data_IF_799977238888
#
_entry.id   IF_799977238888
#
_cell.length_a   1.000
_cell.length_b   1.000
_cell.length_c   1.000
_cell.angle_alpha   90.00
_cell.angle_beta   90.00
_cell.angle_gamma   90.00
#
_symmetry.space_group_name_H-M   'P 1'
#
loop_
_entity.id
_entity.type
_entity.pdbx_description
1 polymer ?
#
# COMPACT_ATOMS: atom_id res chain seq x y z
N UNK A 1 7.72 15.42 -7.10
CA UNK A 1 8.98 16.04 -6.37
C UNK A 1 9.46 15.14 -5.77
N UNK A 2 10.70 14.91 -5.79
CA UNK A 2 11.63 14.12 -4.75
C UNK A 2 12.22 15.85 -3.99
N UNK A 3 11.63 15.53 -2.72
CA UNK A 3 12.64 16.24 -2.03
C UNK A 3 13.59 15.84 -1.61
N UNK A 4 15.36 16.28 -1.74
CA UNK A 4 16.01 15.62 -1.30
C UNK A 4 16.93 16.76 -0.20
N UNK A 5 16.89 15.94 0.85
CA UNK A 5 18.34 16.75 1.51
C UNK A 5 19.02 15.22 1.46
N UNK A 6 20.53 15.32 0.61
CA UNK A 6 21.78 14.56 1.21
C UNK A 6 21.20 13.11 1.92
N UNK A 7 21.12 11.92 0.89
CA UNK A 7 21.10 10.84 0.96
C UNK A 7 21.60 10.30 -0.52
N UNK A 8 22.97 9.37 -0.20
CA UNK A 8 23.73 8.78 -1.56
C UNK A 8 22.44 7.40 -1.21
N UNK A 9 21.79 7.31 -2.37
CA UNK A 9 20.77 5.94 -2.11
C UNK A 9 20.44 5.40 -3.80
N UNK A 10 20.40 4.38 -3.89
CA UNK A 10 20.55 3.80 -5.65
C UNK A 10 19.01 3.37 -5.35
N UNK A 11 17.86 4.00 -5.70
CA UNK A 11 16.89 3.34 -6.17
C UNK A 11 16.89 1.81 -6.40
N UNK A 12 16.24 1.10 -5.85
CA UNK A 12 15.74 -0.23 -6.23
C UNK A 12 15.05 -0.14 -7.67
N UNK A 13 15.90 -0.83 -8.37
CA UNK A 13 14.82 -1.50 -9.88
C UNK A 13 13.69 -1.66 -9.96
N UNK A 14 12.73 -0.32 -10.66
CA UNK A 14 11.72 -0.31 -10.92
C UNK A 14 11.00 -1.68 -12.01
N UNK A 15 10.24 -2.67 -11.66
CA UNK A 15 9.84 -3.37 -12.62
C UNK A 15 8.46 -3.18 -13.03
N UNK A 16 8.38 -3.02 -14.28
CA UNK A 16 6.58 -2.50 -14.97
C UNK A 16 6.87 -3.23 -16.02
N UNK A 17 5.25 -3.40 -16.68
CA UNK A 17 4.96 -4.06 -17.24
C UNK A 17 5.26 -3.74 -18.63
N UNK A 18 4.84 -4.68 -20.19
CA UNK A 18 5.67 -4.41 -20.81
C UNK A 18 5.14 -2.94 -21.92
N UNK A 19 4.12 -2.25 -21.57
CA UNK A 19 4.68 -0.63 -22.17
C UNK A 19 4.79 0.23 -21.15
N UNK A 20 5.18 0.44 -20.15
CA UNK A 20 6.32 0.79 -19.77
C UNK A 20 7.47 1.66 -20.82
N UNK A 21 8.00 3.04 -21.10
CA UNK A 21 9.09 3.22 -21.94
C UNK A 21 10.11 3.61 -21.08
N UNK A 22 10.17 4.49 -20.14
CA UNK A 22 11.45 4.76 -19.26
C UNK A 22 11.20 6.32 -17.87
N UNK A 23 11.37 6.38 -17.15
CA UNK A 23 11.35 7.30 -16.42
C UNK A 23 12.35 8.17 -16.79
N UNK A 24 11.55 9.56 -16.89
CA UNK A 24 12.28 10.90 -17.35
C UNK A 24 12.70 11.48 -15.82
N UNK A 25 14.18 12.06 -16.21
CA UNK A 25 14.78 12.66 -14.46
C UNK A 25 14.85 13.98 -15.57
N UNK A 26 14.00 14.99 -14.38
CA UNK A 26 14.24 16.60 -14.64
C UNK A 26 15.19 17.32 -13.40
N UNK A 27 16.53 17.64 -14.02
CA UNK A 27 16.72 17.93 -13.05
C UNK A 27 17.04 20.47 -13.68
N UNK A 28 16.45 20.93 -12.98
CA UNK A 28 15.83 22.01 -13.24
C UNK A 28 16.31 22.97 -14.10
N UNK A 29 16.41 22.30 -15.44
CA UNK A 29 17.32 23.32 -16.46
C UNK A 29 17.22 22.60 -18.03
N UNK A 30 17.34 21.41 -17.64
CA UNK A 30 17.10 20.88 -19.27
C UNK A 30 16.68 18.91 -19.10
N UNK A 31 15.42 19.23 -19.69
CA UNK A 31 15.04 17.41 -19.60
C UNK A 31 16.11 16.59 -20.48
N UNK A 32 16.19 15.51 -19.94
CA UNK A 32 16.76 14.28 -21.03
C UNK A 32 17.66 13.09 -20.18
N UNK A 33 17.52 12.82 -19.33
CA UNK A 33 17.98 11.23 -19.40
C UNK A 33 16.76 10.52 -18.73
N UNK A 34 16.71 9.72 -19.41
CA UNK A 34 15.91 8.47 -19.78
C UNK A 34 16.25 7.30 -19.00
N UNK A 35 15.96 6.58 -17.88
CA UNK A 35 15.95 5.34 -17.35
C UNK A 35 15.12 4.82 -17.67
N UNK A 36 15.69 3.32 -17.88
CA UNK A 36 15.24 1.81 -18.42
C UNK A 36 14.36 1.60 -16.97
N UNK A 37 14.02 -0.01 -17.01
CA UNK A 37 14.09 -0.96 -15.99
C UNK A 37 15.09 -1.65 -15.94
N UNK A 38 15.44 -1.28 -14.50
CA UNK A 38 16.59 -1.97 -14.11
C UNK A 38 17.63 -0.90 -13.85
N UNK A 39 17.54 0.21 -14.39
CA UNK A 39 18.55 0.90 -14.46
C UNK A 39 18.63 1.78 -12.70
N UNK A 40 20.16 1.89 -12.20
CA UNK A 40 20.29 2.76 -11.08
C UNK A 40 20.41 4.15 -11.55
N UNK A 41 19.51 4.76 -10.40
CA UNK A 41 20.10 6.00 -10.54
C UNK A 41 20.46 7.02 -8.92
N UNK A 42 21.67 7.25 -8.73
CA UNK A 42 22.22 8.09 -7.62
C UNK A 42 21.86 9.63 -7.61
N UNK A 43 20.80 9.48 -6.49
CA UNK A 43 19.88 11.35 -6.09
C UNK A 43 21.26 12.17 -5.86
N UNK A 44 21.85 13.11 -5.76
CA UNK A 44 22.40 13.96 -5.48
C UNK A 44 21.71 14.90 -4.82
N UNK A 45 20.47 15.63 -5.37
CA UNK A 45 19.80 16.95 -5.84
C UNK A 45 18.22 16.38 -5.63
N UNK A 46 17.53 17.59 -6.14
CA UNK A 46 15.97 17.26 -5.85
C UNK A 46 15.77 16.98 -7.40
N UNK A 47 15.42 15.72 -7.05
CA UNK A 47 14.79 15.28 -8.93
C UNK A 47 13.24 14.94 -8.89
N UNK A 48 12.35 15.19 -9.92
CA UNK A 48 11.29 14.90 -10.60
C UNK A 48 11.53 13.42 -11.46
N UNK A 49 10.66 12.56 -10.98
CA UNK A 49 10.52 11.49 -12.20
C UNK A 49 9.49 11.31 -12.66
N UNK A 50 9.63 11.68 -14.12
CA UNK A 50 8.24 11.14 -14.73
C UNK A 50 8.24 9.93 -15.66
N UNK A 51 6.89 8.80 -15.41
CA UNK A 51 6.99 7.87 -16.09
C UNK A 51 6.09 8.08 -17.24
N UNK A 52 6.54 7.45 -18.17
CA UNK A 52 5.92 7.64 -19.32
C UNK A 52 5.70 5.62 -19.80
N UNK A 53 4.11 6.47 -20.05
CA UNK A 53 3.03 4.72 -20.65
C UNK A 53 2.50 4.90 -21.52
N UNK A 54 1.80 3.85 -22.22
CA UNK A 54 0.71 3.68 -22.77
C UNK A 54 0.08 2.22 -21.97
N UNK A 55 -1.04 3.08 -21.23
CA UNK A 55 -2.19 2.12 -20.59
C UNK A 55 -1.51 1.03 -19.75
N UNK A 56 -0.09 1.31 -19.22
CA UNK A 56 0.50 0.38 -18.20
C UNK A 56 0.10 0.18 -16.37
N UNK A 57 0.08 -0.89 -16.30
CA UNK A 57 0.68 -1.15 -14.56
C UNK A 57 1.98 -0.45 -14.24
N UNK A 58 1.16 -0.05 -13.02
CA UNK A 58 2.35 0.01 -12.11
C UNK A 58 2.83 -1.83 -11.87
N UNK A 59 3.88 -2.04 -11.40
CA UNK A 59 4.30 -3.46 -10.95
C UNK A 59 5.13 -3.18 -9.67
N UNK A 60 5.81 -2.78 -9.44
CA UNK A 60 7.26 -2.48 -8.53
C UNK A 60 7.06 -0.82 -8.60
N UNK A 61 7.15 -0.22 -7.09
CA UNK A 61 8.02 1.25 -6.99
C UNK A 61 9.24 1.32 -6.19
N UNK A 62 10.04 1.83 -6.26
CA UNK A 62 11.10 2.04 -5.50
C UNK A 62 10.95 2.17 -4.41
N UNK A 63 11.94 1.75 -3.59
CA UNK A 63 12.01 1.33 -2.23
C UNK A 63 13.41 2.51 -2.19
N UNK A 64 13.18 3.60 -1.10
CA UNK A 64 13.92 4.25 -1.45
C UNK A 64 14.27 5.06 0.08
N UNK A 65 15.89 5.57 0.64
CA UNK A 65 15.98 6.04 1.81
C UNK A 65 16.29 7.14 2.06
N UNK A 66 16.01 8.30 2.82
CA UNK A 66 16.40 9.43 3.61
C UNK A 66 17.17 9.43 4.54
N UNK A 67 18.30 9.67 4.91
CA UNK A 67 18.66 9.86 6.56
C UNK A 67 18.28 10.87 7.33
N UNK A 68 17.97 10.69 8.38
CA UNK A 68 16.80 11.41 9.32
C UNK A 68 14.82 11.28 8.63
N UNK A 69 15.12 10.52 8.10
CA UNK A 69 13.48 10.64 7.00
C UNK A 69 12.98 9.03 7.43
N UNK A 70 11.70 8.71 7.51
CA UNK A 70 11.20 7.66 7.28
C UNK A 70 10.39 7.81 5.66
N UNK A 71 10.57 6.87 4.99
CA UNK A 71 9.51 6.69 3.39
C UNK A 71 8.47 6.13 3.84
N UNK A 72 7.27 7.21 3.30
CA UNK A 72 6.03 7.12 3.85
C UNK A 72 5.22 6.02 2.36
N UNK A 73 5.90 6.67 0.91
CA UNK A 73 5.49 6.49 -0.03
C UNK A 73 5.48 7.11 -1.34
N UNK A 74 5.09 6.57 -2.12
CA UNK A 74 5.25 7.55 -3.31
C UNK A 74 3.46 8.02 -3.58
N UNK A 75 3.56 9.08 -3.89
CA UNK A 75 2.02 9.57 -4.08
C UNK A 75 2.05 10.57 -5.24
N UNK A 76 0.70 10.11 -5.94
CA UNK A 76 0.19 11.38 -7.01
C UNK A 76 0.17 12.51 -6.52
N UNK A 77 0.24 13.77 -7.87
CA UNK A 77 0.09 14.80 -7.36
C UNK A 77 -0.77 15.40 -6.59
N UNK A 78 -2.14 14.67 -6.47
CA UNK A 78 -3.46 14.91 -6.03
C UNK A 78 -3.44 14.11 -4.93
N UNK A 79 -2.51 14.24 -4.11
CA UNK A 79 -2.28 13.46 -2.78
C UNK A 79 -2.81 11.61 -2.84
N UNK A 80 -2.61 11.22 -3.70
CA UNK A 80 -2.71 9.70 -3.85
C UNK A 80 -2.08 8.69 -3.70
N UNK A 81 -1.93 7.93 -2.60
CA UNK A 81 -0.84 6.75 -3.04
C UNK A 81 -0.61 5.89 -3.71
N UNK A 82 0.51 5.84 -4.78
CA UNK A 82 1.02 4.83 -5.68
C UNK A 82 1.07 3.50 -4.87
N UNK A 83 0.43 2.62 -5.63
CA UNK A 83 0.38 1.00 -5.72
C UNK A 83 0.90 0.12 -6.34
N UNK A 84 1.19 -0.86 -6.38
CA UNK A 84 1.42 -2.08 -7.51
C UNK A 84 0.07 -2.76 -7.60
N UNK A 85 0.37 -2.22 -9.53
CA UNK A 85 -0.99 -2.40 -9.87
C UNK A 85 -1.72 -1.77 -10.25
N UNK A 86 -1.91 -0.19 -9.71
CA UNK A 86 -2.53 0.90 -9.93
C UNK A 86 -2.44 1.09 -12.03
N UNK A 87 -3.43 1.67 -12.56
CA UNK A 87 -3.43 1.96 -13.75
C UNK A 87 -2.75 3.81 -13.82
N UNK A 88 -1.87 3.75 -14.77
CA UNK A 88 -1.46 4.64 -15.20
C UNK A 88 -1.85 5.03 -16.91
N UNK A 89 -2.60 5.98 -16.73
CA UNK A 89 -3.10 6.46 -18.03
C UNK A 89 -2.66 7.38 -18.56
N UNK A 90 -1.77 8.04 -18.26
CA UNK A 90 -0.79 9.46 -18.85
C UNK A 90 0.28 9.62 -18.11
N UNK A 91 0.97 10.28 -18.91
CA UNK A 91 1.83 10.86 -18.28
C UNK A 91 2.20 11.08 -16.64
N UNK A 92 2.62 10.41 -15.65
CA UNK A 92 2.35 10.52 -14.31
C UNK A 92 3.89 10.66 -13.41
N UNK A 93 3.46 12.06 -12.62
CA UNK A 93 4.42 12.07 -11.83
C UNK A 93 4.16 12.15 -10.75
N UNK A 94 4.93 10.99 -9.93
CA UNK A 94 5.28 10.08 -8.62
C UNK A 94 5.99 11.08 -7.38
N UNK A 95 5.23 11.42 -6.29
CA UNK A 95 5.86 12.30 -5.57
C UNK A 95 6.83 11.17 -4.44
N UNK A 96 7.43 11.60 -3.80
CA UNK A 96 8.37 10.75 -2.70
C UNK A 96 7.56 11.54 -1.15
N UNK A 97 6.65 11.13 -0.39
CA UNK A 97 6.38 11.48 0.75
C UNK A 97 7.36 10.85 1.65
N UNK A 98 7.93 11.64 2.84
CA UNK A 98 8.64 11.67 3.77
C UNK A 98 8.22 12.23 5.13
N UNK A 99 8.31 11.43 6.05
CA UNK A 99 8.42 12.09 7.61
C UNK A 99 9.67 11.96 8.17
N UNK A 100 9.98 13.15 8.81
CA UNK A 100 10.97 13.51 9.66
C UNK A 100 11.40 12.70 10.82
N UNK A 101 12.03 11.73 11.27
CA UNK A 101 12.59 11.44 12.12
C UNK A 101 13.19 13.11 13.17
N UNK A 102 12.48 13.12 13.93
CA UNK A 102 12.85 14.32 15.11
C UNK A 102 13.17 13.24 16.01
N UNK A 103 14.79 13.45 15.99
CA UNK A 103 15.49 12.98 17.58
C UNK A 103 15.61 14.40 18.09
N UNK A 104 14.55 14.86 18.75
CA UNK A 104 14.54 15.81 19.63
C UNK A 104 15.14 15.55 20.69
N UNK A 105 16.39 15.90 21.22
CA UNK A 105 17.59 15.53 22.56
C UNK A 105 17.16 16.51 23.44
N UNK A 106 16.09 17.17 23.52
CA UNK A 106 15.46 17.98 24.36
C UNK A 106 14.25 17.94 24.68
N UNK A 107 13.68 16.63 25.18
CA UNK A 107 12.14 17.25 26.40
C UNK A 107 12.41 15.22 26.82
N UNK A 108 12.63 15.63 27.79
CA UNK A 108 12.23 14.49 29.00
C UNK A 108 11.40 13.92 29.41
N UNK A 109 10.66 13.62 28.16
CA UNK A 109 9.47 12.82 28.33
C UNK A 109 10.02 11.08 28.09
N UNK A 110 9.53 10.38 29.10
CA UNK A 110 9.65 8.86 29.20
C UNK A 110 8.80 8.42 27.64
N UNK A 111 9.31 8.71 26.56
CA UNK A 111 8.29 7.83 25.61
C UNK A 111 8.89 6.49 25.62
N UNK A 112 8.14 6.10 26.90
CA UNK A 112 7.63 4.44 26.66
C UNK A 112 7.41 4.14 24.92
N UNK A 113 8.09 3.80 24.40
CA UNK A 113 7.61 3.06 22.75
C UNK A 113 6.50 2.79 22.90
N UNK A 114 5.61 3.04 22.17
CA UNK A 114 4.28 2.65 22.27
C UNK A 114 4.05 0.55 22.41
N UNK A 115 3.20 0.32 23.21
CA UNK A 115 2.87 -0.85 23.39
C UNK A 115 2.22 -1.37 22.29
N UNK A 116 2.09 -2.96 22.55
CA UNK A 116 1.05 -4.02 21.87
C UNK A 116 -0.23 -3.33 22.43
N UNK A 117 -1.16 -2.97 21.18
CA UNK A 117 -2.31 -2.68 21.75
C UNK A 117 -2.81 -0.97 21.49
N UNK A 118 -1.89 -0.37 21.59
CA UNK A 118 -1.71 1.37 21.47
C UNK A 118 -2.34 1.52 20.05
N UNK A 119 -3.03 2.87 19.60
CA UNK A 119 -3.20 3.28 18.75
C UNK A 119 -2.55 3.84 18.23
N UNK A 120 -2.44 3.94 16.94
CA UNK A 120 -1.49 5.27 16.26
C UNK A 120 -2.35 5.75 14.95
N UNK A 121 -2.17 6.81 14.95
CA UNK A 121 -2.91 7.13 14.04
C UNK A 121 -2.29 7.98 12.66
N UNK A 122 -2.71 8.01 11.34
CA UNK A 122 -1.95 8.58 10.31
C UNK A 122 -3.34 9.59 10.03
N UNK A 123 -3.22 10.47 8.75
CA UNK A 123 -4.19 11.15 8.16
C UNK A 123 -5.25 10.69 7.56
N UNK A 124 -4.97 9.39 7.38
CA UNK A 124 -5.88 8.45 6.26
C UNK A 124 -6.46 7.36 7.38
N UNK A 125 -5.95 6.85 8.77
CA UNK A 125 -6.57 5.86 9.41
C UNK A 125 -5.78 5.33 10.50
N UNK A 126 -6.24 4.81 11.15
CA UNK A 126 -5.97 3.68 12.81
C UNK A 126 -5.27 2.79 12.58
N UNK A 127 -4.15 2.78 13.03
CA UNK A 127 -3.01 1.60 13.09
C UNK A 127 -3.34 0.99 14.51
N UNK A 128 -3.56 -0.19 15.21
CA UNK A 128 -3.40 -0.99 16.60
C UNK A 128 -1.66 -1.51 16.38
N UNK A 129 -1.11 -1.14 17.25
CA UNK A 129 -0.05 -2.49 17.76
C UNK A 129 -0.29 -3.87 17.71
N UNK A 130 0.45 -4.69 17.05
CA UNK A 130 0.02 -5.91 17.44
C UNK A 130 1.74 -6.73 17.93
N UNK A 131 2.42 -5.91 17.53
CA UNK A 131 3.87 -6.71 17.80
C UNK A 131 5.19 -5.54 17.99
N UNK A 132 5.57 -5.83 18.85
CA UNK A 132 7.01 -4.89 19.55
C UNK A 132 8.09 -5.59 19.32
N UNK A 133 8.61 -6.96 19.24
CA UNK A 133 9.47 -7.88 19.93
C UNK A 133 10.34 -8.25 18.37
N UNK A 134 11.31 -6.92 18.58
CA UNK A 134 12.10 -7.85 17.16
C UNK A 134 11.80 -7.23 15.73
N UNK A 135 10.13 -6.92 15.44
CA UNK A 135 9.50 -6.40 14.37
C UNK A 135 8.13 -6.10 14.73
N UNK A 136 8.63 -4.88 14.62
CA UNK A 136 7.32 -3.81 14.64
C UNK A 136 6.11 -3.74 14.26
N UNK A 137 4.96 -4.39 14.30
CA UNK A 137 3.90 -4.99 13.22
C UNK A 137 2.52 -4.40 13.65
N UNK A 138 1.78 -3.83 13.13
CA UNK A 138 0.46 -3.13 13.23
C UNK A 138 -0.68 -3.78 12.36
N UNK A 139 -2.32 -3.45 12.92
CA UNK A 139 -2.93 -4.05 12.34
C UNK A 139 -3.52 -2.68 11.70
N UNK A 140 -4.27 -2.50 10.70
CA UNK A 140 -5.45 -1.77 10.31
C UNK A 140 -6.28 -1.48 10.59
N UNK A 141 -6.98 -0.89 12.06
CA UNK A 141 -7.99 -0.90 12.51
C UNK A 141 -9.66 0.26 11.54
N UNK A 142 -8.79 1.20 11.11
CA UNK A 142 -10.48 1.89 11.29
C UNK A 142 -9.93 2.84 9.96
N UNK A 143 -10.31 3.15 8.91
CA UNK A 143 -10.36 4.25 7.61
C UNK A 143 -10.97 5.36 8.37
N UNK A 144 -10.43 6.42 8.24
CA UNK A 144 -11.51 7.88 9.06
C UNK A 144 -11.92 8.72 7.90
N UNK A 145 -11.79 8.41 6.41
CA UNK A 145 -12.92 8.80 5.57
C UNK A 145 -13.63 7.94 4.61
N UNK A 146 -14.73 7.90 5.68
CA UNK A 146 -16.18 6.90 4.86
C UNK A 146 -16.19 7.49 3.38
N UNK A 147 -15.97 7.95 2.89
CA UNK A 147 -16.48 8.51 1.22
C UNK A 147 -15.42 8.12 0.21
N UNK A 148 -14.20 7.71 1.03
CA UNK A 148 -13.32 7.20 -0.04
C UNK A 148 -13.55 6.13 -0.85
N UNK A 149 -13.74 6.50 -1.91
CA UNK A 149 -13.84 5.27 -3.20
C UNK A 149 -12.63 4.44 -3.68
N UNK A 150 -11.62 4.33 -3.40
CA UNK A 150 -10.34 3.60 -3.46
C UNK A 150 -9.23 3.65 -2.65
N UNK A 151 -8.66 2.61 -1.77
CA UNK A 151 -8.12 2.85 -0.72
C UNK A 151 -7.20 1.20 -0.89
N UNK A 152 -6.10 1.70 -0.47
CA UNK A 152 -4.82 0.69 -0.02
C UNK A 152 -4.74 0.11 1.45
N UNK A 153 -4.40 -1.12 2.07
CA UNK A 153 -3.62 -1.36 3.07
C UNK A 153 -2.62 -1.45 2.28
N UNK A 154 -1.19 -0.72 3.18
CA UNK A 154 0.00 -0.67 3.04
C UNK A 154 0.88 -1.84 2.96
N UNK A 155 2.06 -2.14 2.46
CA UNK A 155 2.65 -3.05 3.19
C UNK A 155 3.41 -2.45 4.77
N UNK A 156 3.69 -1.51 4.72
CA UNK A 156 4.33 -1.02 5.76
C UNK A 156 3.84 0.76 6.07
N UNK A 157 3.84 0.97 7.16
CA UNK A 157 3.58 2.46 7.43
C UNK A 157 4.30 2.88 8.45
N UNK A 158 5.04 4.19 8.56
CA UNK A 158 6.06 5.22 9.01
C UNK A 158 4.87 6.02 10.19
N UNK A 159 5.28 5.81 11.37
CA UNK A 159 4.31 6.85 12.45
C UNK A 159 5.44 6.94 13.46
N UNK A 160 5.71 8.39 13.42
CA UNK A 160 6.65 9.04 14.24
C UNK A 160 8.26 8.22 14.52
N UNK A 161 8.39 8.22 13.37
CA UNK A 161 9.84 7.79 13.12
C UNK A 161 10.13 5.92 12.90
N UNK A 162 8.92 5.29 13.57
CA UNK A 162 9.14 3.99 13.42
C UNK A 162 8.54 3.36 12.33
N UNK A 163 8.74 2.53 11.43
CA UNK A 163 8.32 1.41 10.65
C UNK A 163 7.52 0.17 10.83
N UNK A 164 6.27 0.15 10.44
CA UNK A 164 5.27 -0.77 11.17
C UNK A 164 5.16 -1.45 9.85
N UNK A 165 5.21 -2.93 10.11
CA UNK A 165 4.60 -3.84 9.17
C UNK A 165 3.02 -3.82 9.15
N UNK A 166 2.35 -3.78 8.33
CA UNK A 166 1.03 -4.55 8.57
C UNK A 166 0.37 -5.27 8.06
N UNK A 167 0.76 -6.26 9.08
CA UNK A 167 0.07 -7.58 9.19
C UNK A 167 -1.52 -8.11 9.18
N UNK A 168 -2.15 -7.02 9.84
CA UNK A 168 -3.45 -7.52 9.69
C UNK A 168 -4.60 -6.56 9.22
N UNK A 169 -5.68 -7.09 9.06
CA UNK A 169 -7.03 -5.77 8.57
C UNK A 169 -7.99 -6.47 9.69
N UNK A 170 -8.09 -5.25 10.57
CA UNK A 170 -8.93 -4.79 11.93
C UNK A 170 -10.13 -5.75 11.41
N UNK A 171 -10.97 -6.15 13.05
CA UNK A 171 -12.20 -6.26 13.15
C UNK A 171 -13.30 -4.92 12.49
N UNK A 172 -14.14 -5.37 11.75
CA UNK A 172 -14.67 -3.94 11.13
C UNK A 172 -14.35 -2.91 10.44
N UNK A 173 -12.84 -2.65 10.20
CA UNK A 173 -12.37 -1.44 10.17
C UNK A 173 -12.85 -1.10 8.56
N UNK A 174 -13.61 -1.83 7.78
CA UNK A 174 -14.63 -0.97 6.67
C UNK A 174 -15.76 -1.09 6.68
N UNK A 175 -16.40 -1.60 7.95
CA UNK A 175 -18.10 -1.93 8.20
C UNK A 175 -19.10 -1.30 7.52
N UNK A 176 -19.94 -1.44 6.96
CA UNK A 176 -20.96 -0.63 6.19
C UNK A 176 -20.28 0.51 5.29
N UNK A 177 -18.93 0.81 5.26
CA UNK A 177 -18.25 1.77 4.16
C UNK A 177 -19.12 1.80 3.01
N UNK A 178 -19.91 2.26 2.58
CA UNK A 178 -21.29 2.42 1.40
C UNK A 178 -20.46 3.30 -0.27
N UNK A 179 -19.26 3.40 0.46
CA UNK A 179 -18.23 4.60 -1.05
C UNK A 179 -17.47 4.01 -1.39
N UNK A 180 -17.13 2.81 -0.94
CA UNK A 180 -15.51 1.76 -1.01
C UNK A 180 -16.17 1.44 -2.20
N UNK A 181 -14.90 1.19 -3.64
CA UNK A 181 -15.15 0.89 -4.64
C UNK A 181 -14.49 -0.22 -4.88
N UNK A 182 -13.21 -0.04 -4.24
CA UNK A 182 -11.86 -0.74 -5.23
C UNK A 182 -11.40 -0.71 -3.32
N UNK A 183 -10.43 -1.95 -3.13
CA UNK A 183 -9.44 -2.13 -1.67
C UNK A 183 -8.15 -2.93 -2.24
N UNK A 184 -7.18 -2.60 -2.46
CA UNK A 184 -6.24 -3.13 -2.65
C UNK A 184 -5.20 -3.56 -0.83
N UNK A 185 -4.80 -4.99 -1.15
CA UNK A 185 -4.68 -5.19 0.12
C UNK A 185 -3.20 -5.75 0.04
N UNK A 186 -2.05 -4.94 0.75
CA UNK A 186 -0.71 -5.42 0.56
C UNK A 186 0.13 -6.71 0.70
N UNK A 187 1.03 -7.02 0.85
CA UNK A 187 1.57 -8.37 0.29
C UNK A 187 1.99 -8.76 1.99
N UNK A 188 2.13 -7.88 2.82
CA UNK A 188 2.54 -8.58 4.44
C UNK A 188 1.22 -8.76 4.79
N UNK A 189 -0.18 -8.69 4.57
CA UNK A 189 -0.97 -8.87 5.09
C UNK A 189 -1.15 -10.32 5.34
N UNK A 190 -1.48 -10.92 6.46
CA UNK A 190 -1.67 -12.46 6.62
C UNK A 190 -2.98 -12.81 7.56
N UNK A 191 -3.66 -11.81 7.90
CA UNK A 191 -5.17 -11.87 8.96
C UNK A 191 -5.88 -10.84 8.10
N UNK A 192 -7.10 -11.28 7.83
CA UNK A 192 -8.22 -10.31 7.60
C UNK A 192 -9.31 -10.68 8.54
N UNK A 193 -9.64 -9.72 9.85
CA UNK A 193 -10.49 -10.66 10.86
C UNK A 193 -11.85 -9.95 10.32
N UNK A 194 -12.80 -10.80 11.49
CA UNK A 194 -14.39 -10.89 11.26
C UNK A 194 -14.98 -9.58 10.56
N UNK A 195 -15.87 -9.47 9.90
CA UNK A 195 -16.41 -8.40 9.57
C UNK A 195 -15.82 -7.45 8.78
N UNK A 196 -14.59 -7.29 8.18
CA UNK A 196 -13.71 -6.32 7.79
C UNK A 196 -14.08 -5.36 7.21
N UNK A 197 -14.98 -6.08 5.66
CA UNK A 197 -15.50 -5.57 4.81
C UNK A 197 -17.45 -5.84 4.55
N UNK A 198 -17.60 -6.07 5.86
CA UNK A 198 -18.62 -6.92 5.47
C UNK A 198 -19.85 -5.45 5.15
N UNK A 199 -20.87 -5.36 4.46
CA UNK A 199 -21.56 -4.48 3.72
C UNK A 199 -21.07 -3.56 3.45
N UNK A 200 -19.72 -3.10 2.83
CA UNK A 200 -19.65 -2.74 1.81
C UNK A 200 -19.89 -3.20 0.17
N UNK A 201 -21.21 -2.30 0.19
CA UNK A 201 -22.04 -2.81 -1.21
C UNK A 201 -21.82 -2.18 -2.30
N UNK A 202 -20.42 -1.19 -2.58
CA UNK A 202 -20.34 -0.74 -3.82
C UNK A 202 -18.76 -1.58 -3.78
N UNK A 203 -18.60 -2.28 -2.90
CA UNK A 203 -16.94 -2.47 -3.34
C UNK A 203 -17.19 -3.73 -4.27
N UNK A 204 -16.58 -3.43 -5.21
CA UNK A 204 -17.02 -4.01 -6.76
C UNK A 204 -15.22 -4.71 -7.02
N UNK A 205 -13.75 -3.94 -6.33
CA UNK A 205 -13.10 -4.86 -7.38
C UNK A 205 -11.90 -5.13 -5.57
N UNK A 206 -11.97 -5.77 -5.53
CA UNK A 206 -10.89 -6.39 -4.64
C UNK A 206 -9.73 -7.14 -5.15
N UNK A 207 -8.15 -6.73 -4.71
CA UNK A 207 -7.19 -7.02 -5.76
C UNK A 207 -6.08 -7.36 -4.08
N UNK A 208 -5.95 -8.63 -3.93
CA UNK A 208 -5.09 -9.22 -2.70
C UNK A 208 -3.56 -9.29 -3.31
N UNK A 209 -2.53 -8.46 -2.85
CA UNK A 209 -1.30 -8.76 -3.49
C UNK A 209 -0.75 -10.07 -2.02
N UNK A 210 -1.23 -10.45 -0.96
CA UNK A 210 -0.18 -11.28 -0.32
C UNK A 210 -0.53 -12.53 -0.75
N UNK A 211 0.78 -13.25 0.07
CA UNK A 211 0.48 -14.68 -0.34
C UNK A 211 0.94 -15.54 0.91
N UNK A 212 0.54 -14.99 2.00
CA UNK A 212 1.23 -15.16 3.41
C UNK A 212 -0.57 -15.36 4.41
N UNK A 213 -1.75 -15.04 3.95
CA UNK A 213 -2.72 -15.02 4.07
C UNK A 213 -3.70 -17.16 4.30
N UNK A 214 -3.39 -17.71 5.35
CA UNK A 214 -3.52 -18.81 5.75
C UNK A 214 -5.24 -19.28 6.14
N UNK A 215 -5.49 -20.31 5.70
CA UNK A 215 -6.85 -20.91 6.40
C UNK A 215 -6.77 -20.78 7.86
N UNK A 216 -7.94 -19.95 7.88
CA UNK A 216 -8.27 -19.49 9.98
C UNK A 216 -7.78 -18.29 9.83
N UNK A 217 -7.07 -17.93 8.77
CA UNK A 217 -6.76 -16.14 8.72
C UNK A 217 -7.54 -15.47 8.25
N UNK A 218 -8.96 -15.74 7.38
CA UNK A 218 -9.93 -14.85 7.31
C UNK A 218 -10.95 -14.87 8.04
N UNK A 219 -11.42 -14.05 8.91
CA UNK A 219 -12.62 -14.06 9.84
C UNK A 219 -13.86 -14.28 9.39
N UNK A 220 -14.96 -14.93 10.11
CA UNK A 220 -15.94 -14.95 9.60
C UNK A 220 -17.22 -13.64 9.47
N UNK A 221 -17.53 -14.03 8.29
CA UNK A 221 -18.41 -12.34 7.32
C UNK A 221 -17.68 -11.52 6.96
N UNK A 222 -15.94 -11.65 7.02
CA UNK A 222 -15.47 -10.90 6.32
C UNK A 222 -15.55 -10.08 4.88
N UNK A 223 -16.28 -10.45 3.84
CA UNK A 223 -17.00 -10.17 2.82
C UNK A 223 -18.26 -10.02 2.98
N UNK A 224 -18.91 -10.59 3.85
CA UNK A 224 -20.41 -11.36 3.57
C UNK A 224 -20.74 -9.90 3.39
N UNK A 225 -22.05 -9.58 2.61
CA UNK A 225 -22.75 -8.47 1.61
C UNK A 225 -21.72 -7.14 0.86
N UNK A 226 -20.74 -7.53 0.56
CA UNK A 226 -19.74 -6.60 -0.64
C UNK A 226 -21.10 -6.43 -1.59
N UNK A 227 -20.72 -5.95 -2.84
CA UNK A 227 -20.79 -5.96 -3.88
C UNK A 227 -21.09 -7.85 -4.55
N UNK A 228 -22.50 -8.20 -5.30
CA UNK A 228 -22.90 -9.23 -5.75
C UNK A 228 -21.87 -9.85 -7.13
N UNK A 229 -21.37 -8.10 -7.58
CA UNK A 229 -20.54 -9.24 -9.16
C UNK A 229 -19.43 -8.34 -8.58
N UNK A 230 -18.66 -8.45 -7.38
CA UNK A 230 -17.97 -8.14 -7.32
C UNK A 230 -16.48 -8.95 -7.86
N UNK A 231 -14.88 -8.49 -8.70
CA UNK A 231 -14.09 -8.94 -9.10
C UNK A 231 -13.01 -9.21 -8.10
N UNK A 232 -12.31 -10.35 -8.00
CA UNK A 232 -11.26 -10.21 -6.76
C UNK A 232 -10.14 -11.14 -7.47
N UNK A 233 -8.89 -10.49 -7.63
CA UNK A 233 -8.24 -10.49 -7.89
C UNK A 233 -6.81 -11.34 -6.99
N UNK A 234 -6.22 -12.65 -7.24
CA UNK A 234 -5.37 -12.91 -5.86
C UNK A 234 -4.15 -13.61 -7.24
N UNK A 235 -3.03 -13.37 -5.89
CA UNK A 235 -1.59 -14.48 -6.47
C UNK A 235 -1.87 -15.47 -6.79
N UNK A 236 -1.55 -16.17 -8.08
CA UNK A 236 -1.63 -17.07 -9.54
C UNK A 236 -1.22 -18.38 -8.76
N UNK A 237 -0.33 -18.39 -7.43
CA UNK A 237 0.07 -19.14 -6.26
C UNK A 237 -1.05 -19.74 -5.94
N UNK A 238 -1.48 -18.82 -5.57
CA UNK A 238 -2.87 -19.11 -4.13
C UNK A 238 -4.22 -19.31 -4.48
N UNK A 239 -4.54 -19.05 -5.42
CA UNK A 239 -5.69 -19.02 -6.31
C UNK A 239 -6.36 -20.47 -5.77
N UNK A 240 -6.45 -21.50 -5.98
CA UNK A 240 -7.19 -22.22 -5.40
C UNK A 240 -6.83 -22.36 -3.91
N UNK A 241 -6.09 -22.30 -3.14
CA UNK A 241 -6.93 -21.73 -1.87
C UNK A 241 -7.34 -20.60 -1.90
N UNK A 242 -7.03 -19.20 -1.85
CA UNK A 242 -7.78 -18.61 -1.59
C UNK A 242 -9.48 -18.11 -2.49
N UNK A 243 -9.56 -19.01 -3.57
CA UNK A 243 -11.01 -19.16 -4.07
C UNK A 243 -12.15 -19.71 -2.81
N UNK A 244 -11.36 -20.86 -2.13
CA UNK A 244 -12.09 -21.55 -1.00
C UNK A 244 -12.19 -20.74 -0.01
N UNK A 245 -10.86 -20.03 0.15
CA UNK A 245 -11.03 -19.23 1.44
C UNK A 245 -12.29 -18.04 1.29
N UNK A 246 -12.09 -17.06 0.23
CA UNK A 246 -12.96 -16.11 0.24
C UNK A 246 -14.71 -16.57 0.38
N UNK A 247 -14.75 -17.60 -0.53
CA UNK A 247 -16.27 -18.10 -0.59
C UNK A 247 -16.81 -18.41 1.28
N UNK A 248 -15.77 -19.09 2.09
CA UNK A 248 -16.08 -19.38 3.54
C UNK A 248 -16.35 -17.92 4.10
N UNK A 249 -15.87 -16.99 3.84
CA UNK A 249 -15.63 -15.17 4.39
C UNK A 249 -16.72 -14.62 3.81
N UNK A 250 -17.46 -15.11 2.93
CA UNK A 250 -18.85 -14.33 2.91
C UNK A 250 -18.90 -13.54 1.34
N UNK A 251 -17.57 -13.83 0.26
CA UNK A 251 -17.71 -13.90 -1.05
C UNK A 251 -19.14 -14.03 -1.35
N UNK A 252 -19.76 -13.38 -2.61
CA UNK A 252 -20.86 -13.86 -2.86
C UNK A 252 -20.69 -14.76 -4.06
N UNK A 253 -21.82 -15.97 -4.41
CA UNK A 253 -22.09 -16.67 -5.36
C UNK A 253 -21.69 -16.15 -6.99
N UNK A 254 -22.00 -15.31 -7.61
CA UNK A 254 -21.91 -14.26 -8.46
C UNK A 254 -20.41 -13.72 -8.46
N UNK A 255 -19.94 -13.45 -7.30
CA UNK A 255 -18.02 -13.08 -7.58
C UNK A 255 -17.52 -13.80 -8.76
N UNK A 256 -16.68 -13.04 -9.14
CA UNK A 256 -15.80 -13.72 -10.04
C UNK A 256 -14.36 -13.32 -9.44
N UNK A 257 -13.59 -14.41 -9.55
CA UNK A 257 -12.56 -14.64 -9.02
C UNK A 257 -11.02 -15.01 -9.71
N UNK A 258 -10.34 -14.08 -9.82
CA UNK A 258 -9.19 -14.15 -11.07
C UNK A 258 -8.02 -14.41 -10.25
N UNK A 259 -6.96 -14.65 -11.20
CA UNK A 259 -5.68 -15.23 -11.11
C UNK A 259 -5.02 -13.63 -11.49
N UNK A 260 -3.96 -13.38 -10.70
CA UNK A 260 -2.94 -12.15 -11.37
C UNK A 260 -2.07 -12.89 -11.86
N UNK A 261 -2.02 -12.40 -13.11
CA UNK A 261 -0.53 -13.06 -13.99
C UNK A 261 0.54 -12.54 -13.49
N UNK A 262 1.73 -13.55 -12.98
CA UNK A 262 2.89 -13.52 -12.86
C UNK A 262 3.42 -12.85 -14.40
N UNK A 263 4.22 -12.04 -14.37
CA UNK A 263 4.56 -11.85 -15.05
C UNK A 263 6.16 -11.84 -14.97
#
# INVERSE_FOLDING_TARGET
TFQPNGGDQTPSPVSLSQTFKCWLYNSSTTMSTSYYPGSSLTLTQNCTLYAQYNDAKLTTLPVISREGYVFDGWYTPNNTLAYEGMTITSDTVLIAHWTETSVDEDDDKNDALAGVGDELETDQAIYTITKTNGEYCVEYSELFDDDVTVTYIPDTVAIDGVVYKVTSVGEKAFYKNTALKKIVIGSCVEKISSKAFYGCTSLNSIVINSTKISNGKVGANAFKKVSKNVKVYVPASKYKAYKKLLKKAGVGSKAKIYKMRTR
#
